data_IF_467239992638
#
_entry.id   IF_467239992638
#
_cell.length_a   1.000
_cell.length_b   1.000
_cell.length_c   1.000
_cell.angle_alpha   90.00
_cell.angle_beta   90.00
_cell.angle_gamma   90.00
#
_symmetry.space_group_name_H-M   'P 1'
#
loop_
_entity.id
_entity.type
_entity.pdbx_description
1 polymer ?
#
# COMPACT_ATOMS: atom_id res chain seq x y z
N UNK A 1 -74.21 8.95 -23.94
CA UNK A 1 -73.59 9.77 -24.41
C UNK A 1 -72.68 10.22 -22.86
N UNK A 2 -71.93 10.81 -22.83
CA UNK A 2 -70.83 11.75 -22.55
C UNK A 2 -70.95 12.60 -21.34
N UNK A 3 -70.01 11.98 -20.15
CA UNK A 3 -69.52 13.64 -19.61
C UNK A 3 -68.25 13.24 -19.06
N UNK A 4 -67.79 13.94 -20.00
CA UNK A 4 -65.95 13.67 -20.41
C UNK A 4 -64.50 14.09 -19.13
N UNK A 5 -63.89 13.09 -18.75
CA UNK A 5 -62.71 13.25 -18.69
C UNK A 5 -61.79 14.52 -18.60
N UNK A 6 -61.69 15.58 -18.38
CA UNK A 6 -61.48 17.19 -18.14
C UNK A 6 -60.49 17.05 -16.33
N UNK A 7 -61.15 16.83 -15.95
CA UNK A 7 -60.15 16.61 -14.72
C UNK A 7 -58.93 15.68 -14.13
N UNK A 8 -59.00 15.11 -14.84
CA UNK A 8 -57.28 14.14 -14.48
C UNK A 8 -56.12 14.23 -15.72
N UNK A 9 -56.37 15.60 -16.41
CA UNK A 9 -55.10 16.33 -17.21
C UNK A 9 -54.67 17.39 -16.29
N UNK A 10 -55.32 18.06 -15.77
CA UNK A 10 -54.29 19.27 -14.61
C UNK A 10 -53.83 18.61 -13.54
N UNK A 11 -53.51 17.31 -12.72
CA UNK A 11 -52.77 16.99 -12.25
C UNK A 11 -51.57 16.20 -12.32
N UNK A 12 -51.44 15.77 -13.45
CA UNK A 12 -50.07 15.12 -14.17
C UNK A 12 -49.03 16.42 -14.85
N UNK A 13 -49.80 17.35 -15.03
CA UNK A 13 -48.44 18.64 -15.57
C UNK A 13 -48.15 19.40 -14.65
N UNK A 14 -48.71 19.40 -13.54
CA UNK A 14 -47.75 20.28 -12.33
C UNK A 14 -46.76 19.08 -11.43
N UNK A 15 -46.76 17.77 -11.25
CA UNK A 15 -46.58 16.72 -11.23
C UNK A 15 -44.83 16.82 -12.49
N UNK A 16 -44.93 16.54 -13.40
CA UNK A 16 -43.80 16.34 -14.64
C UNK A 16 -42.79 17.71 -14.63
N UNK A 17 -43.33 19.09 -14.47
CA UNK A 17 -42.62 20.37 -14.26
C UNK A 17 -41.67 20.27 -13.17
N UNK A 18 -42.34 19.98 -11.93
CA UNK A 18 -41.75 19.71 -10.25
C UNK A 18 -40.62 18.89 -10.74
N UNK A 19 -41.09 17.53 -11.12
CA UNK A 19 -39.56 16.78 -11.54
C UNK A 19 -38.63 16.77 -12.18
N UNK A 20 -38.62 17.98 -13.61
CA UNK A 20 -37.19 18.51 -14.00
C UNK A 20 -36.90 19.53 -13.58
N UNK A 21 -37.10 20.21 -12.93
CA UNK A 21 -37.02 21.68 -11.66
C UNK A 21 -36.07 20.82 -10.57
N UNK A 22 -36.47 19.62 -10.24
CA UNK A 22 -35.27 19.22 -9.09
C UNK A 22 -34.68 18.15 -9.70
N UNK A 23 -34.10 18.07 -10.75
CA UNK A 23 -33.17 17.46 -11.75
C UNK A 23 -32.24 17.90 -12.01
N UNK A 24 -32.07 19.37 -11.86
CA UNK A 24 -30.69 20.13 -11.72
C UNK A 24 -29.80 20.85 -10.73
N UNK A 25 -30.34 19.92 -9.62
CA UNK A 25 -30.21 20.77 -8.28
C UNK A 25 -28.88 19.27 -7.84
N UNK A 26 -27.96 19.03 -7.58
CA UNK A 26 -27.03 17.64 -7.25
C UNK A 26 -26.56 16.75 -8.71
N UNK A 27 -26.03 17.33 -9.12
CA UNK A 27 -24.89 16.25 -9.79
C UNK A 27 -24.05 16.34 -8.65
N UNK A 28 -23.89 15.20 -8.07
CA UNK A 28 -23.36 14.77 -6.49
C UNK A 28 -21.84 15.08 -6.88
N UNK A 29 -20.86 15.63 -6.29
CA UNK A 29 -19.55 15.77 -6.27
C UNK A 29 -18.78 14.69 -6.54
N UNK A 30 -19.17 13.00 -6.49
CA UNK A 30 -18.59 11.92 -6.51
C UNK A 30 -18.88 11.35 -8.09
N UNK A 31 -19.28 11.93 -8.84
CA UNK A 31 -19.42 11.60 -10.27
C UNK A 31 -18.45 12.49 -11.12
N UNK A 32 -17.35 13.12 -10.79
CA UNK A 32 -16.28 13.79 -11.65
C UNK A 32 -15.57 12.91 -11.79
N UNK A 33 -15.43 12.79 -13.36
CA UNK A 33 -13.76 12.18 -14.26
C UNK A 33 -13.24 12.55 -13.22
N UNK A 34 -12.03 11.53 -13.15
CA UNK A 34 -10.26 11.71 -12.74
C UNK A 34 -9.61 12.46 -14.26
N UNK A 35 -9.10 13.78 -14.14
CA UNK A 35 -8.34 13.65 -14.92
C UNK A 35 -6.98 15.04 -14.70
N UNK A 36 -5.83 14.91 -15.15
CA UNK A 36 -4.99 16.35 -14.58
C UNK A 36 -5.48 17.32 -14.80
N UNK A 37 -6.26 17.91 -15.78
CA UNK A 37 -7.07 19.42 -15.69
C UNK A 37 -7.97 19.27 -14.91
N UNK A 38 -8.56 18.69 -13.59
CA UNK A 38 -9.54 18.88 -13.07
C UNK A 38 -9.48 18.85 -11.45
N UNK A 39 -8.43 17.49 -11.22
CA UNK A 39 -8.49 16.63 -9.97
C UNK A 39 -7.44 17.42 -9.45
N UNK A 40 -7.45 17.95 -8.06
CA UNK A 40 -6.76 18.26 -7.24
C UNK A 40 -5.98 17.21 -6.53
N UNK A 41 -4.86 16.58 -6.18
CA UNK A 41 -4.56 15.52 -5.83
C UNK A 41 -3.26 15.82 -4.19
N UNK A 42 -3.71 15.65 -3.40
CA UNK A 42 -3.00 15.51 -1.92
C UNK A 42 -2.25 13.98 -2.08
N UNK A 43 -1.22 14.39 -0.77
CA UNK A 43 0.16 13.07 -0.46
C UNK A 43 0.63 13.49 0.83
N UNK A 44 0.33 12.45 1.54
CA UNK A 44 0.49 12.31 3.05
C UNK A 44 1.67 11.52 3.12
N UNK A 45 3.00 11.92 3.63
CA UNK A 45 4.09 10.60 4.14
C UNK A 45 5.09 10.59 2.53
N UNK A 46 6.13 11.63 2.42
CA UNK A 46 6.75 11.62 1.17
C UNK A 46 8.46 10.45 1.52
N UNK A 47 8.19 9.45 2.00
CA UNK A 47 9.52 8.41 2.42
C UNK A 47 9.83 8.04 0.93
N UNK A 48 10.51 6.60 1.30
CA UNK A 48 11.29 6.24 0.08
C UNK A 48 10.24 5.74 -0.84
N UNK A 49 9.08 4.87 -0.54
CA UNK A 49 8.08 4.75 -1.44
C UNK A 49 7.20 6.25 -1.76
N UNK A 50 6.30 6.72 -0.81
CA UNK A 50 5.17 7.92 -1.21
C UNK A 50 6.23 8.74 -1.94
N UNK A 51 7.45 9.55 -2.12
CA UNK A 51 7.98 10.44 -3.43
C UNK A 51 8.22 9.80 -4.46
N UNK A 52 8.80 8.23 -4.94
CA UNK A 52 8.50 7.77 -5.92
C UNK A 52 7.11 8.10 -6.64
N UNK A 53 6.11 7.51 -5.85
CA UNK A 53 4.31 7.31 -6.02
C UNK A 53 4.24 8.62 -6.19
N UNK A 54 4.20 9.77 -5.21
CA UNK A 54 3.64 10.90 -5.76
C UNK A 54 4.71 11.89 -7.17
N UNK A 55 5.32 11.49 -7.52
CA UNK A 55 6.07 11.76 -8.40
C UNK A 55 5.68 11.75 -9.63
N UNK A 56 4.97 10.10 -9.71
CA UNK A 56 4.66 9.88 -10.96
C UNK A 56 3.05 10.38 -11.58
N UNK A 57 2.12 11.17 -9.77
CA UNK A 57 1.12 11.79 -10.08
C UNK A 57 1.88 13.16 -10.95
N UNK A 58 2.82 13.78 -10.40
CA UNK A 58 3.72 15.25 -10.84
C UNK A 58 3.90 14.93 -12.13
N UNK A 59 4.71 13.75 -12.41
CA UNK A 59 4.79 13.01 -14.16
C UNK A 59 3.53 13.27 -15.16
N UNK A 60 2.33 12.80 -14.83
CA UNK A 60 1.21 12.91 -15.29
C UNK A 60 0.13 13.64 -15.31
N UNK A 61 0.91 15.19 -14.76
CA UNK A 61 0.42 16.55 -14.66
C UNK A 61 -0.77 16.94 -13.67
N UNK A 62 -0.88 16.19 -12.89
CA UNK A 62 -1.92 16.17 -11.62
C UNK A 62 -1.11 17.47 -10.30
N UNK A 63 -1.97 18.16 -10.45
CA UNK A 63 -1.50 19.50 -9.16
C UNK A 63 -1.46 18.42 -7.94
N UNK A 64 -0.31 18.91 -7.30
CA UNK A 64 -0.12 17.95 -5.61
C UNK A 64 0.36 18.65 -4.67
N UNK A 65 -0.50 18.74 -3.53
CA UNK A 65 -0.03 19.18 -2.18
C UNK A 65 -0.03 18.14 -1.39
N UNK A 66 1.30 18.48 -1.33
CA UNK A 66 2.07 17.44 -0.10
C UNK A 66 2.20 17.78 1.62
N UNK A 67 2.35 16.59 2.11
CA UNK A 67 2.85 16.72 3.97
C UNK A 67 3.78 16.05 4.12
N UNK A 68 4.45 16.22 4.78
CA UNK A 68 5.26 15.02 5.44
C UNK A 68 5.85 15.49 7.25
N UNK A 69 6.10 14.41 7.97
CA UNK A 69 6.41 15.13 9.18
C UNK A 69 7.07 15.47 9.57
N UNK A 70 8.58 15.34 8.29
CA UNK A 70 9.79 15.81 8.59
C UNK A 70 9.69 16.80 6.49
N UNK A 71 9.58 18.07 6.98
CA UNK A 71 9.54 18.72 5.39
C UNK A 71 10.59 18.73 4.56
N UNK A 72 11.95 18.63 4.79
CA UNK A 72 12.76 18.39 3.93
C UNK A 72 13.10 16.62 3.29
N UNK A 73 12.05 15.91 4.10
CA UNK A 73 11.81 15.01 2.58
C UNK A 73 10.93 15.10 1.73
N UNK A 74 10.12 16.00 1.41
CA UNK A 74 9.07 16.33 0.35
C UNK A 74 10.03 17.32 -0.70
N UNK A 75 11.04 17.89 -0.11
CA UNK A 75 11.71 18.58 -1.11
C UNK A 75 12.12 18.32 -2.67
N UNK A 76 12.49 16.69 -3.03
CA UNK A 76 12.25 16.72 -4.32
C UNK A 76 10.84 16.64 -5.15
N UNK A 77 10.03 16.70 -4.64
CA UNK A 77 8.97 16.55 -5.07
C UNK A 77 8.46 18.49 -5.48
N UNK A 78 8.65 19.55 -3.94
CA UNK A 78 8.56 20.62 -4.29
C UNK A 78 9.51 21.36 -5.65
N UNK A 79 10.79 20.51 -5.58
CA UNK A 79 11.54 21.14 -6.99
C UNK A 79 11.09 21.06 -8.15
N UNK A 80 10.07 19.84 -8.27
CA UNK A 80 9.08 19.32 -9.11
C UNK A 80 7.37 20.02 -9.67
N UNK A 81 6.94 21.28 -9.08
CA UNK A 81 6.34 22.11 -9.00
C UNK A 81 4.37 21.52 -8.31
N UNK A 82 5.41 20.45 -6.35
CA UNK A 82 4.20 20.42 -5.65
C UNK A 82 4.15 21.07 -4.84
N UNK A 83 3.53 21.64 -3.85
CA UNK A 83 3.04 22.25 -2.79
C UNK A 83 2.82 21.64 -1.64
N UNK A 84 3.82 22.19 -0.09
CA UNK A 84 3.68 21.51 0.92
C UNK A 84 2.96 22.51 1.72
N UNK A 85 2.16 21.23 2.22
CA UNK A 85 1.13 22.03 3.57
C UNK A 85 1.59 21.93 4.87
N UNK A 86 1.06 22.57 5.99
CA UNK A 86 1.34 22.56 7.12
C UNK A 86 1.11 21.21 7.95
N UNK A 87 -0.06 20.67 7.30
CA UNK A 87 -0.46 19.52 7.88
C UNK A 87 -1.58 18.62 7.31
N UNK A 88 -1.90 17.42 7.61
CA UNK A 88 -2.94 16.60 6.54
C UNK A 88 -4.23 17.20 6.88
N UNK A 89 -4.62 18.09 7.25
CA UNK A 89 -6.04 18.41 7.01
C UNK A 89 -6.12 19.43 6.26
N UNK A 90 -4.90 20.09 6.26
CA UNK A 90 -4.53 21.04 5.38
C UNK A 90 -4.20 20.45 4.11
N UNK A 91 -3.74 19.26 3.51
CA UNK A 91 -3.81 18.74 2.55
C UNK A 91 -4.61 18.46 1.84
N UNK A 92 -6.23 17.96 2.71
CA UNK A 92 -7.10 17.51 2.37
C UNK A 92 -8.04 18.74 2.12
N UNK A 93 -8.00 20.07 2.77
CA UNK A 93 -8.71 21.45 2.28
C UNK A 93 -8.62 21.44 0.64
N UNK A 94 -7.07 21.52 0.47
CA UNK A 94 -6.63 21.74 -0.81
C UNK A 94 -6.92 20.10 -2.25
N UNK A 95 -7.49 19.13 -1.77
CA UNK A 95 -7.45 18.01 -2.56
C UNK A 95 -8.98 17.35 -2.78
N UNK A 96 -9.35 16.68 -4.05
CA UNK A 96 -10.05 15.96 -4.12
C UNK A 96 -10.05 14.74 -3.89
N UNK A 97 -8.83 14.22 -4.21
CA UNK A 97 -8.56 12.53 -3.80
C UNK A 97 -7.00 13.03 -3.06
N UNK A 98 -7.00 12.60 -1.47
CA UNK A 98 -6.01 12.49 -0.76
C UNK A 98 -5.18 11.03 -0.71
N UNK A 99 -4.14 10.88 -1.07
CA UNK A 99 -3.54 9.44 -0.44
C UNK A 99 -2.27 9.61 0.84
N UNK A 100 -2.21 8.88 1.25
CA UNK A 100 -1.49 8.69 2.53
C UNK A 100 -0.77 7.17 2.21
N UNK A 101 0.88 7.18 2.75
CA UNK A 101 1.65 5.98 2.95
C UNK A 101 2.96 6.43 3.68
N UNK A 102 2.59 6.24 5.03
CA UNK A 102 3.10 6.23 6.11
C UNK A 102 3.67 5.25 6.93
N UNK A 103 4.46 5.50 8.13
CA UNK A 103 4.99 3.96 8.61
C UNK A 103 4.35 3.04 9.20
N UNK A 104 3.44 3.49 10.43
CA UNK A 104 2.53 2.19 11.27
C UNK A 104 0.99 2.67 11.26
N UNK A 105 0.27 1.99 11.40
CA UNK A 105 -0.96 1.82 12.19
C UNK A 105 -1.39 3.02 13.03
N UNK A 106 -0.08 3.16 13.95
CA UNK A 106 -0.89 4.66 14.62
C UNK A 106 -0.58 5.42 13.96
N UNK A 107 0.60 6.08 13.19
CA UNK A 107 0.43 7.00 12.18
C UNK A 107 -0.49 6.87 10.98
N UNK A 108 -1.51 6.09 10.61
CA UNK A 108 -2.11 6.12 9.70
C UNK A 108 -3.25 6.80 10.53
N UNK A 109 -3.65 6.41 11.67
CA UNK A 109 -5.13 6.22 12.58
C UNK A 109 -4.70 8.08 13.02
N UNK A 110 -3.57 8.57 13.54
CA UNK A 110 -3.41 9.99 13.49
C UNK A 110 -3.43 11.01 12.21
N UNK A 111 -2.63 10.41 11.16
CA UNK A 111 -3.40 11.57 9.96
C UNK A 111 -4.38 11.46 9.05
N UNK A 112 -5.19 10.29 9.17
CA UNK A 112 -6.54 9.87 9.29
C UNK A 112 -7.44 10.69 9.82
N UNK A 113 -7.70 10.50 10.95
CA UNK A 113 -8.83 10.24 12.09
C UNK A 113 -8.93 11.95 13.40
N UNK A 114 -7.21 11.89 13.06
CA UNK A 114 -7.42 13.27 13.99
C UNK A 114 -8.53 14.72 13.95
N UNK A 115 -9.01 14.46 15.06
CA UNK A 115 -10.13 15.38 14.42
C UNK A 115 -10.33 17.06 14.12
N UNK A 116 -8.78 17.48 14.37
CA UNK A 116 -8.33 18.70 14.09
C UNK A 116 -7.52 18.88 12.63
N UNK A 117 -6.39 18.01 13.11
CA UNK A 117 -5.56 17.67 12.11
C UNK A 117 -5.32 16.64 11.07
N UNK A 118 -6.45 15.71 11.08
CA UNK A 118 -6.30 14.72 10.11
C UNK A 118 -6.96 14.63 9.09
N UNK A 119 -6.94 14.04 8.03
CA UNK A 119 -7.31 14.64 6.58
C UNK A 119 -8.22 14.20 6.51
N UNK A 120 -8.86 13.28 7.07
CA UNK A 120 -10.71 13.61 6.91
C UNK A 120 -11.41 14.81 8.01
N UNK A 121 -10.53 15.30 8.66
CA UNK A 121 -11.17 16.45 8.79
C UNK A 121 -11.08 17.41 7.50
N UNK A 122 -10.42 17.58 6.93
CA UNK A 122 -10.47 18.72 6.30
C UNK A 122 -10.81 18.02 4.85
N UNK A 123 -11.87 17.10 4.42
CA UNK A 123 -11.99 16.77 3.51
C UNK A 123 -13.59 17.34 3.13
N UNK A 124 -13.30 18.03 1.70
CA UNK A 124 -15.09 18.27 1.30
C UNK A 124 -15.62 17.18 1.19
N UNK A 125 -16.99 17.13 1.40
CA UNK A 125 -17.96 16.40 1.14
C UNK A 125 -17.96 15.65 -0.92
N UNK A 126 -17.97 14.45 -1.03
CA UNK A 126 -17.44 13.69 -2.06
C UNK A 126 -15.82 13.77 -2.42
N UNK A 127 -14.87 14.07 -1.92
CA UNK A 127 -13.50 13.65 -1.51
C UNK A 127 -13.34 12.21 -1.62
N UNK A 128 -12.14 12.20 -1.52
CA UNK A 128 -11.40 10.12 -1.50
C UNK A 128 -10.15 10.92 -0.21
N UNK A 129 -10.11 9.50 0.56
CA UNK A 129 -8.86 9.41 1.43
C UNK A 129 -8.46 7.91 0.90
N UNK A 130 -7.40 8.06 0.56
CA UNK A 130 -6.88 6.42 -0.42
C UNK A 130 -5.46 6.09 0.95
N UNK A 131 -5.53 5.12 1.52
CA UNK A 131 -4.55 4.36 2.26
C UNK A 131 -3.71 3.33 1.68
N UNK A 132 -2.37 3.52 1.03
CA UNK A 132 -1.43 2.49 0.64
C UNK A 132 -0.54 2.48 1.89
N UNK A 133 -0.97 2.45 2.81
CA UNK A 133 0.46 2.03 3.86
C UNK A 133 -0.08 0.44 4.04
N UNK A 134 0.83 -0.63 4.55
CA UNK A 134 0.07 -1.89 5.06
C UNK A 134 0.22 -1.62 6.38
N UNK A 135 -1.06 -1.68 7.23
CA UNK A 135 -1.81 -1.60 8.34
C UNK A 135 -3.05 -2.55 8.70
N UNK A 136 -3.60 -2.18 9.71
CA UNK A 136 -4.39 -3.07 10.23
C UNK A 136 -5.86 -3.04 9.88
N UNK A 137 -6.45 -4.29 9.28
CA UNK A 137 -7.55 -4.19 8.57
C UNK A 137 -8.84 -3.66 9.30
N UNK A 138 -9.00 -3.66 10.46
CA UNK A 138 -10.12 -3.43 11.46
C UNK A 138 -9.61 -1.66 11.52
N UNK A 139 -8.55 -0.76 11.34
CA UNK A 139 -8.71 0.75 11.12
C UNK A 139 -8.76 1.34 9.45
N UNK A 140 -8.98 0.34 8.59
CA UNK A 140 -9.29 0.80 7.09
C UNK A 140 -10.82 0.34 7.15
N UNK A 141 -11.97 -0.26 8.28
CA UNK A 141 -13.15 -0.42 8.07
C UNK A 141 -13.34 0.91 9.30
N UNK A 142 -12.67 1.36 9.90
CA UNK A 142 -13.08 2.34 10.55
C UNK A 142 -12.64 3.76 9.84
N UNK A 143 -11.76 3.58 9.39
CA UNK A 143 -11.43 4.69 8.36
C UNK A 143 -12.71 5.23 7.38
N UNK A 144 -12.88 4.21 6.46
CA UNK A 144 -14.16 3.80 5.67
C UNK A 144 -15.66 4.38 6.35
N UNK A 145 -15.86 4.17 7.84
CA UNK A 145 -17.20 4.51 8.41
C UNK A 145 -17.28 5.55 8.65
N UNK A 146 -16.03 6.47 9.42
CA UNK A 146 -15.59 8.17 9.23
C UNK A 146 -16.04 9.16 7.98
N UNK A 147 -14.88 8.66 6.86
CA UNK A 147 -15.50 8.92 5.77
C UNK A 147 -16.58 9.30 5.39
N UNK A 148 -17.45 8.22 5.28
CA UNK A 148 -18.58 7.76 5.43
C UNK A 148 -19.75 8.95 5.77
N UNK A 149 -19.66 9.03 7.45
CA UNK A 149 -20.36 9.96 8.43
C UNK A 149 -19.59 11.47 7.51
N UNK A 150 -18.92 11.80 7.26
CA UNK A 150 -18.44 13.27 6.22
C UNK A 150 -18.78 13.39 4.92
N UNK A 151 -19.52 12.03 4.57
CA UNK A 151 -19.74 12.57 2.87
C UNK A 151 -18.92 12.16 1.86
N UNK A 152 -18.07 11.59 2.44
CA UNK A 152 -16.57 11.42 1.89
C UNK A 152 -16.71 9.61 1.58
N UNK A 153 -15.92 9.06 0.65
CA UNK A 153 -14.98 7.87 0.60
C UNK A 153 -13.92 7.46 0.86
N UNK A 154 -13.42 5.89 2.04
CA UNK A 154 -12.29 6.09 1.67
C UNK A 154 -11.64 4.54 1.24
N UNK A 155 -10.56 4.54 0.34
CA UNK A 155 -10.05 3.43 0.20
C UNK A 155 -8.49 2.48 1.20
N UNK A 156 -8.83 1.49 1.29
CA UNK A 156 -7.46 1.10 1.41
C UNK A 156 -6.74 0.19 -0.05
N UNK A 157 -5.86 0.75 -0.12
CA UNK A 157 -5.07 0.41 -1.58
C UNK A 157 -3.54 -0.02 -0.55
N UNK A 158 -2.79 -0.48 -0.17
CA UNK A 158 -1.84 -0.98 0.09
C UNK A 158 -0.78 -1.92 -0.77
N UNK A 159 0.60 -1.53 -1.51
CA UNK A 159 0.94 -1.95 -2.33
C UNK A 159 1.98 -3.29 -2.60
N UNK A 160 2.40 -3.63 -3.34
CA UNK A 160 3.78 -4.63 -3.34
C UNK A 160 4.04 -4.41 -4.28
N UNK A 161 5.50 -4.34 -4.13
CA UNK A 161 6.42 -4.04 -5.34
C UNK A 161 8.18 -3.81 -4.81
N UNK A 162 7.65 -3.19 -3.57
CA UNK A 162 8.67 -1.95 -2.97
C UNK A 162 9.32 -1.23 -3.31
N UNK A 163 10.54 -0.57 -2.99
CA UNK A 163 10.87 0.52 -3.52
C UNK A 163 11.15 0.42 -5.17
N UNK A 164 11.87 -0.18 -6.04
CA UNK A 164 11.83 -0.87 -7.35
C UNK A 164 10.77 -1.01 -8.21
N UNK A 165 9.75 -1.60 -7.44
CA UNK A 165 8.38 -1.29 -8.32
C UNK A 165 7.53 0.30 -8.41
N UNK A 166 7.50 1.04 -6.96
CA UNK A 166 6.89 2.29 -6.79
C UNK A 166 8.20 3.37 -7.86
N UNK A 167 9.22 2.91 -7.84
CA UNK A 167 10.01 4.18 -8.71
C UNK A 167 9.87 3.77 -10.31
N UNK A 168 9.44 2.57 -10.56
CA UNK A 168 9.15 2.30 -11.82
C UNK A 168 7.32 2.18 -12.92
N UNK A 169 6.67 2.60 -11.24
CA UNK A 169 5.03 2.91 -11.58
C UNK A 169 4.92 1.43 -11.98
N UNK A 170 5.64 0.40 -11.00
CA UNK A 170 4.73 -1.37 -11.88
C UNK A 170 4.24 -1.67 -10.54
N UNK A 171 3.64 -1.18 -9.07
CA UNK A 171 3.58 -1.65 -8.28
C UNK A 171 2.00 -2.76 -8.07
N UNK A 172 1.61 -3.58 -7.52
CA UNK A 172 0.79 -4.13 -7.63
C UNK A 172 -0.06 -3.67 -6.50
N UNK A 173 -1.40 -2.91 -6.72
CA UNK A 173 -1.70 -2.65 -5.45
C UNK A 173 -3.13 -3.19 -5.01
N UNK A 174 -3.76 -3.44 -4.21
CA UNK A 174 -4.77 -3.79 -3.78
C UNK A 174 -5.73 -3.12 -2.89
N UNK A 175 -6.68 -2.86 -3.84
CA UNK A 175 -7.70 -1.89 -2.85
C UNK A 175 -8.96 -2.76 -2.57
N UNK A 176 -8.84 -2.31 -1.10
CA UNK A 176 -10.41 -2.23 -0.55
C UNK A 176 -11.30 -1.17 -0.62
N UNK A 177 -12.62 -1.04 -0.80
CA UNK A 177 -13.43 -0.15 -0.35
C UNK A 177 -14.79 -0.07 -1.14
N UNK A 178 -15.87 0.80 -1.39
CA UNK A 178 -16.54 1.00 -2.65
C UNK A 178 -16.33 0.57 -4.33
N UNK A 179 -16.57 -0.31 -4.67
CA UNK A 179 -15.67 -0.62 -6.14
C UNK A 179 -16.12 0.59 -7.61
N UNK A 180 -17.08 1.14 -7.11
CA UNK A 180 -17.13 2.15 -7.75
C UNK A 180 -16.10 3.42 -7.65
N UNK A 181 -15.95 3.77 -6.88
CA UNK A 181 -14.88 4.52 -6.21
C UNK A 181 -13.40 4.21 -7.01
N UNK A 182 -13.42 2.51 -6.29
CA UNK A 182 -12.14 2.12 -6.97
C UNK A 182 -11.75 2.22 -8.24
N UNK A 183 -12.56 1.75 -9.61
CA UNK A 183 -12.88 2.06 -10.80
C UNK A 183 -12.76 3.41 -11.04
N UNK A 184 -12.95 5.13 -10.21
CA UNK A 184 -13.19 5.55 -10.88
C UNK A 184 -11.61 6.37 -10.07
N UNK A 185 -10.74 5.68 -9.82
CA UNK A 185 -9.34 6.34 -8.93
C UNK A 185 -8.82 5.45 -10.05
N UNK A 186 -9.27 4.73 -11.03
CA UNK A 186 -7.64 3.98 -12.06
C UNK A 186 -6.81 4.70 -12.71
N UNK A 187 -7.76 5.94 -13.06
CA UNK A 187 -6.62 6.67 -13.62
C UNK A 187 -5.03 7.58 -12.78
N UNK A 188 -5.33 7.53 -11.52
CA UNK A 188 -4.74 7.38 -10.50
C UNK A 188 -3.78 6.88 -10.40
N UNK A 189 -4.46 5.29 -9.85
CA UNK A 189 -3.78 3.98 -9.60
C UNK A 189 -2.71 3.91 -11.06
N UNK A 190 -3.26 3.58 -12.08
CA UNK A 190 -2.26 3.69 -13.37
C UNK A 190 -1.13 4.37 -13.34
N UNK A 191 -0.95 5.59 -12.59
CA UNK A 191 0.46 6.53 -12.61
C UNK A 191 0.80 5.65 -12.03
N UNK A 192 1.13 4.93 -11.28
CA UNK A 192 2.03 3.69 -10.20
C UNK A 192 1.95 2.46 -9.84
N UNK A 193 0.46 2.08 -10.37
CA UNK A 193 1.14 0.29 -10.96
C UNK A 193 -0.68 0.03 -10.71
N UNK A 194 -0.83 -1.42 -11.12
CA UNK A 194 -2.08 -1.82 -11.36
C UNK A 194 -3.01 -2.02 -10.07
N UNK A 195 -3.89 -1.33 -10.06
CA UNK A 195 -4.53 -1.67 -9.12
C UNK A 195 -5.93 -3.11 -9.44
N UNK A 196 -5.99 -4.06 -8.29
CA UNK A 196 -6.89 -5.21 -8.04
C UNK A 196 -7.94 -5.33 -6.89
N UNK A 197 -8.91 -4.84 -7.18
CA UNK A 197 -10.40 -4.91 -6.34
C UNK A 197 -10.33 -6.09 -5.68
N UNK A 198 -10.00 -5.74 -4.43
CA UNK A 198 -10.39 -7.14 -3.05
C UNK A 198 -12.06 -7.01 -2.32
N UNK A 199 -12.56 -6.17 -2.81
CA UNK A 199 -14.17 -6.33 -1.75
C UNK A 199 -13.84 -4.89 -1.30
N UNK A 200 -14.95 -5.31 -0.34
CA UNK A 200 -15.49 -3.89 0.97
C UNK A 200 -14.26 -2.76 1.39
N UNK A 201 -14.43 -2.54 2.57
CA UNK A 201 -13.39 -1.53 3.56
C UNK A 201 -12.63 -2.83 4.26
N UNK A 202 -11.32 -2.43 4.53
CA UNK A 202 -10.15 -3.58 4.75
C UNK A 202 -9.84 -4.75 4.27
N UNK A 203 -10.21 -4.92 3.02
CA UNK A 203 -9.91 -6.42 2.15
C UNK A 203 -8.59 -5.89 1.09
N UNK A 204 -8.63 -4.67 1.13
CA UNK A 204 -6.85 -4.47 0.59
C UNK A 204 -6.30 -5.10 1.50
N UNK A 205 -6.05 -4.56 2.90
CA UNK A 205 -5.04 -4.43 4.01
C UNK A 205 -5.04 -6.22 3.85
N UNK A 206 -6.23 -6.89 4.21
CA UNK A 206 -6.22 -8.63 4.57
C UNK A 206 -5.47 -9.05 3.04
N UNK A 207 -6.06 -8.85 2.02
CA UNK A 207 -5.50 -8.95 1.15
C UNK A 207 -3.15 -8.86 0.84
N UNK A 208 -3.06 -7.13 1.39
CA UNK A 208 -1.84 -7.17 1.63
C UNK A 208 -0.92 -8.74 2.78
N UNK A 209 -1.82 -8.49 3.62
CA UNK A 209 -1.20 -9.11 5.13
C UNK A 209 -0.84 -10.42 4.20
N UNK A 210 -2.15 -11.36 3.57
CA UNK A 210 -1.72 -12.65 2.88
C UNK A 210 -0.19 -12.83 2.33
N UNK A 211 -0.45 -11.74 1.24
CA UNK A 211 0.91 -11.45 0.77
C UNK A 211 2.30 -11.28 1.82
N UNK A 212 2.18 -10.60 2.80
CA UNK A 212 3.30 -10.78 3.64
C UNK A 212 3.60 -12.10 4.44
N UNK A 213 2.43 -12.85 4.34
CA UNK A 213 2.63 -14.04 5.12
C UNK A 213 3.04 -15.43 3.98
N UNK A 214 3.13 -14.86 2.77
CA UNK A 214 3.79 -15.95 1.51
C UNK A 214 5.26 -15.42 1.47
N UNK A 215 5.50 -13.99 1.25
CA UNK A 215 6.59 -14.03 1.64
C UNK A 215 7.61 -14.61 2.71
N UNK A 216 6.79 -14.18 3.77
CA UNK A 216 7.58 -14.55 4.78
C UNK A 216 8.14 -16.15 5.00
N UNK A 217 7.07 -16.94 4.33
CA UNK A 217 7.28 -18.72 4.36
C UNK A 217 8.48 -18.69 3.51
N UNK A 218 8.16 -18.25 2.25
CA UNK A 218 9.35 -18.33 1.07
C UNK A 218 10.57 -18.08 1.30
N UNK A 219 11.18 -16.91 2.30
CA UNK A 219 12.16 -16.39 3.04
C UNK A 219 12.86 -17.17 3.45
N UNK A 220 12.20 -17.43 4.56
CA UNK A 220 12.79 -18.68 5.57
C UNK A 220 13.60 -19.90 4.37
N UNK A 221 12.52 -20.51 3.73
CA UNK A 221 12.55 -21.61 2.81
C UNK A 221 14.09 -21.26 2.00
N UNK A 222 14.19 -20.23 1.75
CA UNK A 222 15.27 -19.56 0.36
C UNK A 222 16.38 -19.44 1.23
N UNK A 223 16.37 -19.36 2.70
CA UNK A 223 17.97 -18.99 3.69
C UNK A 223 18.16 -20.36 4.06
N UNK A 224 17.43 -21.27 4.37
CA UNK A 224 17.44 -22.13 4.77
C UNK A 224 18.08 -23.23 4.03
N UNK A 225 17.46 -23.12 3.07
CA UNK A 225 17.90 -24.16 1.43
C UNK A 225 19.32 -23.62 0.84
N UNK A 226 19.59 -22.50 1.02
CA UNK A 226 20.58 -22.12 0.92
C UNK A 226 22.37 -22.75 1.99
N UNK A 227 22.02 -22.33 3.37
CA UNK A 227 22.23 -23.15 4.41
C UNK A 227 22.70 -24.22 4.58
N UNK A 228 21.62 -25.48 4.06
CA UNK A 228 21.96 -26.49 3.67
C UNK A 228 22.94 -26.83 2.49
N UNK A 229 22.75 -26.32 1.34
CA UNK A 229 23.23 -26.10 0.22
C UNK A 229 25.24 -26.10 0.20
N UNK A 230 25.09 -24.60 1.14
CA UNK A 230 26.72 -24.87 2.08
C UNK A 230 27.20 -25.87 2.49
N UNK A 231 26.45 -26.42 3.67
CA UNK A 231 26.81 -27.21 4.65
C UNK A 231 27.03 -28.74 4.18
N UNK A 232 26.26 -28.91 3.22
CA UNK A 232 26.93 -30.21 1.87
C UNK A 232 27.76 -29.81 1.12
N UNK A 233 28.44 -28.51 1.12
CA UNK A 233 29.64 -28.72 0.02
C UNK A 233 28.96 -28.52 -1.42
N UNK A 234 28.09 -27.95 -1.55
CA UNK A 234 27.62 -27.28 -2.79
C UNK A 234 28.01 -26.22 -3.09
N UNK A 235 28.51 -25.58 -4.54
CA UNK A 235 28.43 -24.21 -4.78
C UNK A 235 26.73 -23.59 -4.87
N UNK A 236 26.68 -22.74 -3.94
CA UNK A 236 25.55 -22.42 -3.45
C UNK A 236 24.89 -21.59 -4.59
N UNK A 237 25.77 -20.51 -5.60
CA UNK A 237 25.19 -20.06 -6.93
C UNK A 237 24.66 -20.78 -7.84
N UNK A 238 26.02 -22.38 -8.24
CA UNK A 238 25.06 -22.95 -9.00
C UNK A 238 24.11 -23.73 -8.56
N UNK A 239 23.81 -23.80 -7.25
CA UNK A 239 22.63 -24.30 -6.52
C UNK A 239 21.61 -23.48 -6.88
N UNK A 240 21.44 -22.65 -6.50
CA UNK A 240 20.41 -21.22 -6.53
C UNK A 240 20.10 -21.01 -8.33
N UNK A 241 21.17 -21.41 -9.30
CA UNK A 241 20.76 -21.36 -10.69
C UNK A 241 19.88 -22.49 -11.06
N UNK A 242 20.54 -23.64 -10.59
CA UNK A 242 19.57 -24.78 -10.73
C UNK A 242 18.06 -25.34 -10.12
N UNK A 243 17.77 -24.33 -9.23
CA UNK A 243 16.40 -25.10 -8.88
C UNK A 243 15.55 -23.09 -9.33
N UNK A 244 15.97 -22.28 -9.46
CA UNK A 244 15.57 -21.40 -9.75
C UNK A 244 14.21 -21.12 -11.32
N UNK A 245 14.32 -22.35 -11.73
CA UNK A 245 13.73 -22.80 -13.10
C UNK A 245 12.27 -23.62 -12.43
N UNK A 246 13.11 -24.54 -11.41
CA UNK A 246 11.81 -25.95 -11.37
C UNK A 246 10.93 -25.13 -10.17
N UNK A 247 10.30 -26.36 -9.39
CA UNK A 247 8.99 -25.82 -8.66
C UNK A 247 9.61 -25.28 -7.31
N UNK A 248 10.86 -25.16 -6.96
CA UNK A 248 11.24 -24.54 -5.93
C UNK A 248 11.80 -22.73 -6.68
N UNK A 249 11.57 -22.61 -7.74
CA UNK A 249 11.80 -21.44 -8.24
C UNK A 249 10.58 -20.00 -7.64
N UNK A 250 11.12 -19.34 -7.25
CA UNK A 250 10.28 -17.61 -6.84
C UNK A 250 10.86 -16.57 -7.54
N UNK A 251 9.72 -15.76 -7.15
CA UNK A 251 10.42 -14.26 -7.18
C UNK A 251 11.29 -13.99 -6.13
N UNK A 252 11.13 -14.18 -5.18
CA UNK A 252 12.31 -13.85 -3.88
C UNK A 252 13.78 -14.16 -3.72
N UNK A 253 13.39 -16.08 -4.64
CA UNK A 253 14.75 -16.30 -5.07
C UNK A 253 15.37 -15.70 -5.99
N UNK A 254 14.91 -15.22 -7.17
CA UNK A 254 15.75 -14.00 -8.01
C UNK A 254 15.88 -12.51 -7.90
N UNK A 255 15.50 -12.11 -6.69
CA UNK A 255 15.66 -10.99 -6.03
C UNK A 255 16.77 -10.82 -4.68
N UNK A 256 16.60 -11.97 -4.24
CA UNK A 256 17.54 -12.09 -2.95
C UNK A 256 18.71 -12.88 -2.64
N UNK A 257 18.55 -14.03 -3.62
CA UNK A 257 19.31 -15.63 -3.39
C UNK A 257 21.06 -14.48 -3.68
N UNK A 258 20.89 -14.12 -5.08
CA UNK A 258 22.53 -13.40 -5.60
C UNK A 258 22.62 -12.27 -4.43
N UNK A 259 21.77 -11.56 -3.93
CA UNK A 259 22.56 -10.75 -2.49
C UNK A 259 22.68 -10.90 -1.48
N UNK A 260 21.74 -12.39 -1.13
CA UNK A 260 22.46 -13.27 0.01
C UNK A 260 23.70 -13.28 -0.22
N UNK A 261 24.00 -14.17 -1.52
CA UNK A 261 25.33 -14.55 -1.74
C UNK A 261 26.86 -13.47 -1.68
N UNK A 262 26.39 -12.26 -2.07
CA UNK A 262 27.30 -11.06 -2.29
C UNK A 262 27.58 -10.65 -1.41
N UNK A 263 26.62 -10.93 -0.09
CA UNK A 263 26.52 -10.44 1.51
C UNK A 263 25.46 -8.60 1.32
N UNK A 264 25.14 -8.61 0.11
CA UNK A 264 23.97 -6.88 -0.11
C UNK A 264 22.84 -7.46 0.64
N UNK A 265 23.00 -6.56 2.06
CA UNK A 265 21.84 -6.46 3.27
C UNK A 265 21.09 -5.16 2.74
N UNK A 266 21.56 -4.18 1.54
CA UNK A 266 20.73 -3.01 1.39
C UNK A 266 19.46 -3.29 1.75
N UNK A 267 18.48 -2.57 2.42
CA UNK A 267 17.27 -2.72 2.73
C UNK A 267 16.32 -2.11 1.13
N UNK A 268 15.33 -2.95 0.45
CA UNK A 268 14.62 -2.48 -0.25
C UNK A 268 13.26 -2.59 0.47
N UNK A 269 13.16 -3.61 1.31
CA UNK A 269 12.34 -3.48 2.58
C UNK A 269 12.50 -3.34 3.99
N UNK A 270 12.49 -3.08 4.78
CA UNK A 270 13.30 -2.80 5.76
C UNK A 270 12.57 -4.14 6.66
N UNK A 271 13.77 -4.74 7.76
CA UNK A 271 13.24 -5.48 8.71
C UNK A 271 12.29 -5.26 9.68
N UNK A 272 12.50 -4.03 10.23
CA UNK A 272 12.08 -3.45 11.33
C UNK A 272 10.32 -2.98 11.09
N UNK A 273 9.97 -2.89 9.44
CA UNK A 273 8.76 -2.80 8.90
C UNK A 273 7.94 -4.08 8.37
N UNK A 274 9.21 -5.16 8.14
CA UNK A 274 8.11 -6.94 8.20
C UNK A 274 7.92 -7.05 9.48
N UNK A 275 9.13 -6.59 10.21
CA UNK A 275 8.32 -7.26 11.74
C UNK A 275 6.75 -7.09 11.99
N UNK A 276 6.67 -5.72 11.92
CA UNK A 276 5.60 -4.79 11.82
C UNK A 276 4.36 -5.24 11.46
N UNK A 277 4.41 -5.68 10.08
CA UNK A 277 3.75 -6.13 8.97
C UNK A 277 3.18 -7.21 9.52
N UNK A 278 4.06 -8.34 10.23
CA UNK A 278 4.06 -9.94 10.18
C UNK A 278 3.11 -9.57 11.38
N UNK A 279 3.37 -9.06 12.71
CA UNK A 279 2.66 -8.88 13.91
C UNK A 279 1.65 -8.22 13.56
N UNK A 280 0.71 -7.80 12.81
CA UNK A 280 -0.29 -6.91 12.24
C UNK A 280 -0.92 -8.49 11.64
N UNK A 281 -0.06 -9.50 11.12
CA UNK A 281 -0.72 -10.45 10.80
C UNK A 281 -0.96 -11.52 11.27
N UNK A 282 -0.52 -11.39 12.63
CA UNK A 282 -1.06 -12.53 13.44
C UNK A 282 -2.40 -12.06 14.76
N UNK A 283 -1.58 -10.68 14.51
CA UNK A 283 -3.48 -10.18 15.26
C UNK A 283 -4.30 -10.20 14.85
N UNK A 284 -4.11 -10.18 13.14
CA UNK A 284 -5.64 -10.64 12.36
C UNK A 284 -5.77 -11.92 12.46
N UNK A 285 -4.93 -12.89 12.83
CA UNK A 285 -5.03 -14.25 12.88
C UNK A 285 -5.73 -15.03 13.95
N UNK A 286 -5.29 -13.58 15.14
CA UNK A 286 -6.15 -14.58 16.31
C UNK A 286 -7.38 -13.85 16.51
N UNK A 287 -7.48 -12.48 15.34
CA UNK A 287 -9.24 -12.32 15.35
C UNK A 287 -10.14 -13.11 14.71
N UNK A 288 -9.19 -13.97 13.90
CA UNK A 288 -10.40 -15.04 12.88
C UNK A 288 -10.15 -16.46 13.78
N UNK A 289 -10.02 -16.60 14.59
CA UNK A 289 -9.43 -18.20 15.30
C UNK A 289 -8.29 -19.02 14.50
N UNK A 290 -7.74 -18.39 13.51
CA UNK A 290 -6.65 -19.00 12.50
C UNK A 290 -5.02 -19.44 13.25
N UNK A 291 -4.39 -20.28 13.19
CA UNK A 291 -3.19 -20.48 13.49
C UNK A 291 -2.50 -20.90 12.42
N UNK A 292 -1.28 -20.20 12.22
CA UNK A 292 -0.64 -20.19 11.14
C UNK A 292 1.07 -20.46 11.70
N UNK A 293 1.89 -21.37 11.87
CA UNK A 293 2.69 -21.86 12.74
C UNK A 293 4.22 -21.58 12.07
N UNK A 294 3.72 -21.17 10.73
CA UNK A 294 4.92 -20.84 9.60
C UNK A 294 5.74 -19.35 9.68
N UNK A 295 4.02 -18.33 9.69
CA UNK A 295 3.77 -17.04 10.06
C UNK A 295 4.52 -16.90 11.58
N UNK A 296 4.30 -17.30 12.35
CA UNK A 296 4.75 -17.67 13.88
C UNK A 296 6.49 -17.61 14.13
N UNK A 297 6.89 -18.37 13.57
CA UNK A 297 8.26 -19.24 13.12
C UNK A 297 9.21 -17.67 12.60
N UNK A 298 8.50 -17.55 11.13
CA UNK A 298 9.29 -16.61 10.50
C UNK A 298 9.20 -14.94 10.92
N UNK A 299 8.37 -14.76 11.60
CA UNK A 299 8.24 -13.54 12.83
C UNK A 299 9.17 -13.73 13.95
N UNK A 300 9.70 -14.93 14.77
CA UNK A 300 10.34 -15.08 15.79
C UNK A 300 11.66 -14.88 15.10
N UNK A 301 11.97 -15.50 13.37
CA UNK A 301 13.44 -15.37 13.65
C UNK A 301 13.58 -13.85 12.67
N UNK A 302 12.84 -13.12 12.18
CA UNK A 302 12.75 -11.66 11.85
C UNK A 302 12.85 -10.64 13.28
N UNK A 303 12.24 -10.88 14.33
CA UNK A 303 12.45 -10.43 15.65
C UNK A 303 13.66 -10.77 16.05
N UNK A 304 14.51 -12.10 15.84
CA UNK A 304 15.67 -12.17 16.33
C UNK A 304 17.00 -11.08 15.32
N UNK A 305 16.91 -10.75 14.62
CA UNK A 305 17.41 -9.58 13.63
C UNK A 305 17.22 -8.09 14.85
N UNK A 306 16.25 -7.78 14.97
CA UNK A 306 15.84 -6.51 15.28
C UNK A 306 16.64 -6.46 16.76
N UNK A 307 16.55 -7.87 17.78
CA UNK A 307 17.35 -7.54 18.82
C UNK A 307 19.32 -8.05 18.52
N UNK A 308 19.82 -7.85 17.75
CA UNK A 308 20.92 -7.95 17.09
C UNK A 308 20.98 -6.17 16.38
N UNK A 309 20.16 -5.02 16.05
CA UNK A 309 20.26 -4.00 15.79
C UNK A 309 20.03 -4.21 14.04
N UNK A 310 19.74 -5.30 13.64
CA UNK A 310 19.78 -4.99 12.41
C UNK A 310 18.75 -4.94 11.48
N UNK A 311 17.39 -3.71 12.27
CA UNK A 311 16.34 -3.54 11.95
C UNK A 311 16.40 -2.73 10.48
N UNK A 312 17.61 -1.93 10.24
CA UNK A 312 17.54 -1.08 9.24
C UNK A 312 18.65 -1.90 7.54
N UNK A 313 18.41 -3.19 8.19
CA UNK A 313 18.71 -4.28 7.05
C UNK A 313 17.56 -4.34 6.21
N UNK A 314 17.53 -5.23 4.91
CA UNK A 314 16.77 -5.77 4.08
C UNK A 314 16.41 -6.49 4.61
N UNK A 315 15.21 -7.17 4.36
CA UNK A 315 14.52 -8.92 4.67
C UNK A 315 15.16 -9.86 4.64
N UNK A 316 16.08 -9.33 3.41
CA UNK A 316 17.20 -10.94 2.83
C UNK A 316 18.48 -11.16 4.01
N UNK A 317 18.67 -10.30 5.42
CA UNK A 317 19.15 -10.68 6.26
C UNK A 317 18.80 -11.46 7.31
N UNK A 318 17.33 -12.35 6.81
CA UNK A 318 17.28 -13.57 7.53
C UNK A 318 18.50 -14.84 7.67
N UNK A 319 18.92 -14.50 6.84
CA UNK A 319 20.30 -15.36 6.35
C UNK A 319 21.43 -15.07 7.60
N UNK A 320 21.42 -13.93 8.23
CA UNK A 320 22.19 -13.85 9.59
C UNK A 320 21.45 -14.55 11.09
N UNK A 321 20.38 -14.77 10.85
CA UNK A 321 19.35 -14.98 11.85
C UNK A 321 20.04 -17.25 11.68
N UNK A 322 19.70 -17.40 10.61
CA UNK A 322 20.06 -19.10 10.20
C UNK A 322 21.26 -19.08 10.71
N UNK A 323 22.43 -18.52 10.08
CA UNK A 323 23.85 -18.38 10.27
C UNK A 323 24.09 -18.64 11.73
N UNK A 324 23.83 -17.63 12.95
CA UNK A 324 23.95 -17.70 13.81
C UNK A 324 23.35 -18.84 15.08
N UNK A 325 22.30 -19.40 14.44
CA UNK A 325 21.73 -20.52 14.71
C UNK A 325 22.31 -22.28 14.60
N UNK A 326 23.46 -21.90 13.48
CA UNK A 326 24.05 -22.90 13.00
C UNK A 326 25.66 -22.96 13.60
N UNK A 327 26.17 -21.27 14.27
CA UNK A 327 27.55 -20.96 14.17
C UNK A 327 28.37 -20.83 13.25
N UNK A 328 27.65 -20.97 11.45
CA UNK A 328 28.19 -21.28 10.61
C UNK A 328 27.43 -19.97 9.60
N UNK A 329 29.01 -18.98 8.98
CA UNK A 329 28.58 -18.09 8.46
C UNK A 329 28.66 -19.08 6.68
N UNK A 330 27.75 -18.50 5.53
CA UNK A 330 27.83 -18.46 4.34
C UNK A 330 28.98 -18.21 3.29
N UNK A 331 29.98 -18.32 2.91
CA UNK A 331 30.68 -18.06 2.20
C UNK A 331 30.59 -17.90 1.14
N UNK A 332 30.48 -16.12 0.27
CA UNK A 332 30.32 -15.98 -0.74
C UNK A 332 30.83 -17.08 -1.87
N UNK A 333 30.49 -17.52 -2.81
CA UNK A 333 31.53 -18.60 -3.78
C UNK A 333 32.28 -17.59 -4.63
N UNK A 334 33.62 -18.48 -4.67
CA UNK A 334 34.53 -17.58 -5.57
C UNK A 334 34.47 -17.15 -6.28
N UNK A 335 34.70 -15.28 -6.32
CA UNK A 335 34.68 -14.39 -7.02
C UNK A 335 34.81 -15.35 -8.97
N UNK A 336 34.50 -14.72 -9.12
CA UNK A 336 35.29 -15.33 -10.69
C UNK A 336 35.85 -14.21 -11.08
N UNK A 337 37.51 -14.61 -11.06
CA UNK A 337 38.39 -13.83 -11.12
C UNK A 337 39.45 -14.68 -11.04
N UNK A 338 40.13 -14.28 -12.01
CA UNK A 338 41.70 -15.82 -12.72
C UNK A 338 41.21 -17.06 -12.68
N UNK A 339 41.32 -17.28 -13.98
CA UNK A 339 41.90 -18.54 -14.41
C UNK A 339 41.59 -18.08 -15.88
#
# INVERSE_FOLDING_TARGET
MPFPAFLRRLRLTCFVVRRRFFAMAAASSSDRDITPATTRVGWIGTGVMGRSMAGHLLSAGYYLTVFNRTPAKAQPLLDRGAKLAGSPAAVARASDVVFLIVGYPSDVRRVALDPTDGALAGLAPGSVLVDMTTSDPALAAEIAEAARAGSCAAIDAPVSGGDRGARAGTLSIFAGGDAVVVRRLEPLFGCMGTVRYMGGPGQGQRAKLGNQIAIASTMVGLVEGMMYAHKAGLDVGRWLEAISTGAAGSKLLDLYGKRILDRDMEARFYVHHFVKDLGICLTECQSMGLALPGLALAHQLYVSLMAHGEGELGTQALILAIERLNNTCLKGGPSSGSA
#
